data_IF_693903572045
#
_entry.id   IF_693903572045
#
_cell.length_a   1.000
_cell.length_b   1.000
_cell.length_c   1.000
_cell.angle_alpha   90.00
_cell.angle_beta   90.00
_cell.angle_gamma   90.00
#
_symmetry.space_group_name_H-M   'P 1'
#
loop_
_entity.id
_entity.type
_entity.pdbx_description
1 polymer ?
#
# COMPACT_ATOMS: atom_id res chain seq x y z
N UNK A 1 -31.81 -49.38 60.87
CA UNK A 1 -31.22 -47.99 61.24
C UNK A 1 -30.52 -47.62 60.27
N UNK A 2 -30.71 -47.48 59.03
CA UNK A 2 -31.65 -46.42 58.13
C UNK A 2 -31.51 -44.59 58.78
N UNK A 3 -30.70 -43.98 57.53
CA UNK A 3 -31.32 -43.05 57.08
C UNK A 3 -30.66 -42.95 55.57
N UNK A 4 -31.69 -42.38 54.65
CA UNK A 4 -31.42 -42.53 53.27
C UNK A 4 -32.24 -41.39 52.96
N UNK A 5 -31.45 -40.63 52.30
CA UNK A 5 -31.72 -39.19 51.37
C UNK A 5 -31.26 -37.97 51.39
N UNK A 6 -31.08 -36.87 50.56
CA UNK A 6 -30.92 -36.64 48.91
C UNK A 6 -30.25 -36.17 48.17
N UNK A 7 -29.91 -36.35 47.04
CA UNK A 7 -29.26 -35.37 46.29
C UNK A 7 -29.62 -33.56 46.14
N UNK A 8 -28.14 -33.20 45.82
CA UNK A 8 -28.34 -31.31 45.17
C UNK A 8 -27.12 -31.66 44.27
N UNK A 9 -27.17 -32.03 43.15
CA UNK A 9 -27.03 -31.48 41.87
C UNK A 9 -27.12 -29.41 41.80
N UNK A 10 -25.93 -29.09 42.15
CA UNK A 10 -25.61 -27.87 41.22
C UNK A 10 -24.68 -27.74 40.42
N UNK A 11 -25.16 -28.34 38.45
CA UNK A 11 -24.09 -28.14 37.36
C UNK A 11 -23.86 -26.83 38.10
N UNK A 12 -22.36 -26.36 37.88
CA UNK A 12 -21.89 -25.02 37.26
C UNK A 12 -21.73 -24.96 36.07
N UNK A 13 -22.86 -24.57 35.32
CA UNK A 13 -22.80 -24.11 33.89
C UNK A 13 -21.68 -23.79 33.84
N UNK A 14 -21.31 -24.78 32.50
CA UNK A 14 -20.24 -23.97 31.31
C UNK A 14 -20.40 -22.56 31.41
N UNK A 15 -20.03 -21.62 31.27
CA UNK A 15 -20.05 -20.34 30.62
C UNK A 15 -19.93 -20.23 29.23
N UNK A 16 -20.68 -19.78 28.78
CA UNK A 16 -20.66 -19.47 27.35
C UNK A 16 -19.45 -19.43 26.63
N UNK A 17 -18.82 -20.64 25.90
CA UNK A 17 -18.12 -20.47 25.05
C UNK A 17 -17.59 -18.73 24.57
N UNK A 18 -16.48 -18.29 24.53
CA UNK A 18 -16.38 -16.77 24.34
C UNK A 18 -15.99 -17.55 22.10
N UNK A 19 -17.16 -17.25 21.80
CA UNK A 19 -16.98 -16.64 20.37
C UNK A 19 -15.72 -15.97 20.09
N UNK A 20 -14.81 -16.70 19.26
CA UNK A 20 -13.65 -15.50 18.99
C UNK A 20 -14.68 -14.59 17.95
N UNK A 21 -14.83 -13.38 18.66
CA UNK A 21 -14.89 -11.95 17.66
C UNK A 21 -14.88 -11.64 16.35
N UNK A 22 -15.96 -11.17 15.88
CA UNK A 22 -15.97 -10.34 14.39
C UNK A 22 -15.29 -9.11 14.20
N UNK A 23 -13.73 -9.04 14.62
CA UNK A 23 -12.51 -8.29 14.15
C UNK A 23 -11.91 -8.78 12.77
N UNK A 24 -11.79 -9.85 12.50
CA UNK A 24 -11.66 -10.26 11.84
C UNK A 24 -11.78 -9.95 10.25
N UNK A 25 -13.10 -9.20 10.39
CA UNK A 25 -14.21 -9.44 9.08
C UNK A 25 -13.76 -8.09 8.46
N UNK A 26 -13.42 -7.26 9.57
CA UNK A 26 -13.02 -5.36 9.20
C UNK A 26 -11.75 -5.06 8.14
N UNK A 27 -10.64 -5.90 7.98
CA UNK A 27 -9.38 -5.84 7.85
C UNK A 27 -8.79 -6.27 6.63
N UNK A 28 -9.67 -7.51 6.14
CA UNK A 28 -9.30 -7.67 4.48
C UNK A 28 -10.34 -6.86 3.26
N UNK A 29 -11.86 -5.94 3.94
CA UNK A 29 -11.88 -5.22 3.12
C UNK A 29 -11.19 -3.97 2.71
N UNK A 30 -10.43 -3.41 4.49
CA UNK A 30 -9.35 -1.90 4.20
C UNK A 30 -8.34 -2.68 2.72
N UNK A 31 -8.03 -3.84 2.86
CA UNK A 31 -7.45 -4.23 1.53
C UNK A 31 -7.58 -3.89 0.43
N UNK A 32 -8.67 -4.97 0.40
CA UNK A 32 -9.10 -4.65 -0.64
C UNK A 32 -10.14 -3.29 -1.80
N UNK A 33 -10.29 -2.18 -0.83
CA UNK A 33 -10.45 -1.12 -0.89
C UNK A 33 -9.49 0.16 -1.62
N UNK A 34 -8.10 -0.44 -0.86
CA UNK A 34 -7.21 0.15 -1.15
C UNK A 34 -6.94 -0.16 -2.79
N UNK A 35 -6.87 -1.25 -3.04
CA UNK A 35 -6.64 -2.18 -4.27
C UNK A 35 -7.61 -1.22 -5.11
N UNK A 36 -8.77 -1.63 -5.04
CA UNK A 36 -9.61 -0.94 -5.96
C UNK A 36 -9.26 0.65 -6.13
N UNK A 37 -9.39 1.45 -5.08
CA UNK A 37 -8.74 2.87 -5.33
C UNK A 37 -7.69 3.19 -6.08
N UNK A 38 -6.68 2.35 -5.61
CA UNK A 38 -5.48 1.98 -6.68
C UNK A 38 -6.39 1.79 -7.83
N UNK A 39 -6.31 1.35 -8.09
CA UNK A 39 -7.20 0.78 -9.80
C UNK A 39 -8.02 1.95 -10.33
N UNK A 40 -8.98 2.25 -9.42
CA UNK A 40 -9.72 3.29 -9.78
C UNK A 40 -8.96 4.59 -10.03
N UNK A 41 -7.99 4.87 -9.31
CA UNK A 41 -6.99 5.85 -10.01
C UNK A 41 -6.69 5.84 -11.63
N UNK A 42 -6.14 4.39 -11.69
CA UNK A 42 -5.01 4.48 -12.41
C UNK A 42 -6.19 4.14 -13.86
N UNK A 43 -7.43 3.60 -13.64
CA UNK A 43 -8.67 3.49 -14.71
C UNK A 43 -8.92 5.45 -15.25
N UNK A 44 -9.01 6.10 -14.43
CA UNK A 44 -9.24 7.93 -14.07
C UNK A 44 -8.22 8.47 -14.94
N UNK A 45 -7.09 7.76 -14.78
CA UNK A 45 -6.06 8.48 -14.75
C UNK A 45 -5.29 8.26 -16.86
N UNK A 46 -5.73 7.37 -17.29
CA UNK A 46 -5.93 6.75 -18.56
C UNK A 46 -7.01 7.44 -19.51
N UNK A 47 -6.42 8.34 -20.29
CA UNK A 47 -6.92 9.08 -21.26
C UNK A 47 -7.69 8.41 -22.20
N UNK A 48 -7.32 7.15 -22.79
CA UNK A 48 -7.58 6.07 -23.67
C UNK A 48 -8.49 4.96 -23.30
N UNK A 49 -9.03 5.21 -21.68
CA UNK A 49 -9.52 3.44 -21.44
C UNK A 49 -11.31 3.64 -21.66
N UNK A 50 -11.80 2.87 -22.92
CA UNK A 50 -13.43 2.03 -23.05
C UNK A 50 -13.58 2.04 -21.94
N UNK A 51 -14.91 2.25 -21.43
CA UNK A 51 -15.86 1.42 -19.85
C UNK A 51 -15.17 0.12 -20.28
N UNK A 52 -15.56 -0.61 -21.48
CA UNK A 52 -15.36 -2.40 -21.12
C UNK A 52 -14.17 -2.64 -20.55
N UNK A 53 -12.82 -2.14 -20.40
CA UNK A 53 -11.46 -1.96 -19.95
C UNK A 53 -11.15 -1.79 -19.03
N UNK A 54 -11.81 -0.42 -18.19
CA UNK A 54 -12.15 -0.45 -16.97
C UNK A 54 -12.88 -1.62 -16.28
N UNK A 55 -13.88 -1.66 -16.71
CA UNK A 55 -14.52 -2.75 -15.94
C UNK A 55 -13.99 -4.24 -15.99
N UNK A 56 -13.27 -4.67 -17.04
CA UNK A 56 -12.14 -5.75 -17.00
C UNK A 56 -11.61 -5.84 -16.06
N UNK A 57 -10.60 -4.68 -15.86
CA UNK A 57 -9.62 -4.30 -15.11
C UNK A 57 -10.13 -4.31 -13.72
N UNK A 58 -11.33 -4.08 -12.88
CA UNK A 58 -11.95 -3.64 -11.63
C UNK A 58 -12.31 -4.97 -11.47
N UNK A 59 -13.47 -5.56 -12.20
CA UNK A 59 -13.88 -7.01 -12.29
C UNK A 59 -12.93 -8.28 -12.23
N UNK A 60 -12.31 -7.99 -12.45
CA UNK A 60 -11.18 -9.32 -12.63
C UNK A 60 -9.96 -9.01 -11.02
N UNK A 61 -9.89 -8.03 -10.30
CA UNK A 61 -9.46 -8.02 -9.08
C UNK A 61 -10.56 -8.42 -8.21
N UNK A 62 -11.97 -8.43 -8.24
CA UNK A 62 -12.69 -9.13 -7.23
C UNK A 62 -13.38 -10.52 -7.56
N UNK A 63 -12.62 -10.31 -8.76
CA UNK A 63 -12.99 -12.19 -9.02
C UNK A 63 -12.01 -13.08 -8.96
N UNK A 64 -11.15 -13.12 -8.94
CA UNK A 64 -9.59 -13.45 -8.68
C UNK A 64 -9.38 -13.24 -7.27
N UNK A 65 -9.44 -12.51 -6.64
CA UNK A 65 -9.60 -12.35 -5.06
C UNK A 65 -10.50 -13.26 -4.62
N UNK A 66 -11.66 -13.08 -5.18
CA UNK A 66 -13.18 -13.71 -4.43
C UNK A 66 -12.80 -15.38 -4.98
N UNK A 67 -12.36 -15.56 -5.75
CA UNK A 67 -11.99 -17.16 -6.46
C UNK A 67 -10.98 -17.38 -5.13
N UNK A 68 -9.73 -16.45 -5.42
CA UNK A 68 -8.44 -17.83 -4.48
C UNK A 68 -9.01 -17.44 -2.65
N UNK A 69 -9.85 -16.54 -2.46
CA UNK A 69 -10.30 -16.97 -1.06
C UNK A 69 -11.22 -17.67 -0.83
N UNK A 70 -12.18 -18.25 -1.58
CA UNK A 70 -13.01 -19.83 -1.70
C UNK A 70 -11.52 -21.00 -1.97
N UNK A 71 -10.95 -20.82 -2.67
CA UNK A 71 -10.02 -22.01 -3.00
C UNK A 71 -8.73 -21.98 -1.90
N UNK A 72 -8.68 -21.31 -1.08
CA UNK A 72 -7.42 -21.08 -0.13
C UNK A 72 -7.90 -20.26 1.30
N UNK A 73 -8.70 -20.88 1.86
CA UNK A 73 -9.07 -19.88 3.31
C UNK A 73 -8.43 -20.06 4.10
N UNK A 74 -7.78 -18.72 4.65
CA UNK A 74 -6.82 -19.34 5.42
C UNK A 74 -5.23 -17.89 5.43
N UNK A 75 -5.61 -16.87 4.63
CA UNK A 75 -4.52 -15.72 5.13
C UNK A 75 -5.33 -14.75 4.47
N UNK A 76 -5.71 -13.57 5.11
CA UNK A 76 -6.29 -12.50 4.67
C UNK A 76 -5.66 -11.62 4.34
N UNK A 77 -4.14 -11.46 4.61
CA UNK A 77 -3.20 -10.80 3.61
C UNK A 77 -2.54 -11.52 2.44
N UNK A 78 -2.77 -12.71 2.12
CA UNK A 78 -2.56 -13.50 0.82
C UNK A 78 -3.50 -12.96 -0.12
N UNK A 79 -4.63 -12.43 0.35
CA UNK A 79 -5.88 -11.80 -0.75
C UNK A 79 -5.38 -10.58 -1.44
N UNK A 80 -4.75 -9.56 0.29
CA UNK A 80 -4.11 -8.54 -0.26
C UNK A 80 -3.04 -8.68 -1.21
N UNK A 81 -1.94 -9.16 -0.87
CA UNK A 81 -0.98 -9.49 -1.79
C UNK A 81 -1.42 -9.89 -3.14
N UNK A 82 -2.72 -10.51 -3.37
CA UNK A 82 -2.42 -10.75 -4.58
C UNK A 82 -3.57 -9.56 -5.61
N UNK A 83 -4.41 -8.67 -4.75
CA UNK A 83 -4.82 -7.71 -5.13
C UNK A 83 -3.64 -6.66 -5.75
N UNK A 84 -3.01 -6.54 -5.12
CA UNK A 84 -1.79 -6.04 -5.13
C UNK A 84 -1.11 -5.87 -6.35
N UNK A 85 -0.65 -7.61 -6.58
CA UNK A 85 -0.09 -7.89 -7.44
C UNK A 85 -0.57 -7.60 -8.73
N UNK A 86 -2.14 -7.95 -8.82
CA UNK A 86 -3.07 -7.72 -10.22
C UNK A 86 -2.83 -6.08 -10.34
N UNK A 87 -2.95 -5.43 -9.61
CA UNK A 87 -2.66 -4.07 -9.92
C UNK A 87 -1.26 -3.17 -10.56
N UNK A 88 -0.28 -3.99 -10.07
CA UNK A 88 1.08 -3.68 -10.96
C UNK A 88 0.90 -4.72 -11.92
N UNK A 89 0.06 -5.65 -12.41
CA UNK A 89 0.43 -6.23 -13.67
C UNK A 89 -0.74 -5.14 -14.38
N UNK A 90 -1.80 -4.80 -14.22
CA UNK A 90 -2.92 -4.00 -14.63
C UNK A 90 -1.75 -2.48 -15.42
N UNK A 91 -1.20 -1.92 -14.21
CA UNK A 91 -0.21 -0.73 -14.39
C UNK A 91 0.73 -1.40 -15.74
N UNK A 92 0.98 -2.48 -15.61
CA UNK A 92 2.22 -3.31 -16.76
C UNK A 92 1.58 -3.16 -18.18
N UNK A 93 0.14 -3.85 -17.73
CA UNK A 93 -0.85 -4.10 -19.29
C UNK A 93 -0.68 -3.09 -19.84
N UNK A 94 -1.45 -2.16 -19.33
CA UNK A 94 -1.73 -1.11 -20.35
C UNK A 94 -0.29 0.38 -20.78
N UNK A 95 0.36 -0.13 -19.86
CA UNK A 95 2.06 0.43 -20.41
C UNK A 95 2.36 -0.36 -21.38
N UNK A 96 2.34 -1.48 -21.24
CA UNK A 96 2.25 -2.35 -22.97
C UNK A 96 1.60 -1.98 -24.40
N UNK A 97 -0.37 -1.42 -23.74
CA UNK A 97 -0.90 -1.38 -24.81
C UNK A 97 -0.62 -0.26 -25.30
N UNK A 98 -0.68 0.68 -24.25
CA UNK A 98 -0.28 2.51 -25.16
C UNK A 98 0.89 2.36 -25.95
N UNK A 99 1.78 2.02 -25.45
CA UNK A 99 3.59 1.85 -26.27
C UNK A 99 3.32 1.57 -27.52
N UNK A 100 3.15 0.02 -27.20
CA UNK A 100 2.91 -0.98 -28.26
C UNK A 100 1.58 -1.87 -29.21
N UNK A 101 0.64 -1.03 -28.33
CA UNK A 101 -0.91 -2.04 -29.11
C UNK A 101 -1.89 -0.95 -29.11
N UNK A 102 -1.78 0.39 -29.11
CA UNK A 102 -2.77 1.38 -29.47
C UNK A 102 -3.52 0.96 -30.28
N UNK A 103 -3.49 0.35 -31.71
CA UNK A 103 -4.75 0.03 -32.59
C UNK A 103 -6.18 -1.01 -32.00
N UNK A 104 -5.48 -1.71 -30.52
CA UNK A 104 -6.43 -3.02 -30.64
C UNK A 104 -7.64 -2.40 -30.19
N UNK A 105 -8.67 -3.25 -30.65
CA UNK A 105 -10.04 -3.01 -30.47
C UNK A 105 -10.63 -3.03 -28.78
N UNK A 106 -11.03 -2.54 -27.38
CA UNK A 106 -11.19 -2.33 -26.37
C UNK A 106 -11.52 -3.84 -25.58
N UNK A 107 -12.75 -4.63 -26.44
CA UNK A 107 -13.07 -6.47 -26.15
C UNK A 107 -12.06 -6.89 -26.20
N UNK A 108 -11.06 -6.72 -27.21
CA UNK A 108 -10.22 -8.09 -27.19
C UNK A 108 -8.93 -7.36 -26.19
N UNK A 109 -8.96 -6.64 -26.14
CA UNK A 109 -7.65 -5.94 -24.89
C UNK A 109 -8.03 -6.31 -23.15
N UNK A 110 -9.88 -6.30 -23.43
CA UNK A 110 -10.50 -6.69 -21.62
C UNK A 110 -10.47 -8.50 -21.92
N UNK A 111 -10.31 -8.99 -23.24
CA UNK A 111 -10.34 -10.25 -23.16
C UNK A 111 -8.67 -10.79 -22.84
N UNK A 112 -7.95 -10.02 -23.58
CA UNK A 112 -6.27 -10.57 -23.24
C UNK A 112 -6.34 -9.76 -22.40
N UNK A 113 -6.00 -9.25 -21.53
CA UNK A 113 -5.68 -8.76 -19.80
C UNK A 113 -6.66 -9.76 -19.15
N UNK A 114 -7.29 -10.57 -19.79
CA UNK A 114 -7.99 -11.77 -18.23
C UNK A 114 -7.10 -12.82 -18.73
N UNK A 115 -6.82 -13.29 -19.70
CA UNK A 115 -6.42 -14.35 -20.37
C UNK A 115 -4.79 -15.14 -18.96
N UNK A 116 -4.16 -14.18 -18.54
CA UNK A 116 -3.12 -14.67 -18.07
C UNK A 116 -3.71 -15.08 -16.24
N UNK A 117 -4.64 -14.02 -16.06
CA UNK A 117 -5.51 -14.68 -15.06
C UNK A 117 -6.04 -15.69 -14.55
N UNK A 118 -6.73 -16.15 -15.74
CA UNK A 118 -7.83 -17.33 -15.90
C UNK A 118 -6.70 -18.37 -15.69
N UNK A 119 -5.42 -17.96 -16.84
CA UNK A 119 -4.11 -19.44 -16.05
C UNK A 119 -3.68 -19.46 -15.25
N UNK A 120 -3.60 -18.29 -14.39
CA UNK A 120 -3.15 -18.19 -12.66
C UNK A 120 -4.13 -19.28 -12.25
N UNK A 121 -5.43 -18.91 -12.34
CA UNK A 121 -6.62 -19.42 -11.26
C UNK A 121 -6.51 -20.70 -11.49
N UNK A 122 -6.76 -21.38 -12.86
CA UNK A 122 -6.77 -22.51 -13.32
C UNK A 122 -5.19 -23.30 -12.99
N UNK A 123 -4.12 -22.87 -12.70
CA UNK A 123 -3.29 -23.48 -12.73
C UNK A 123 -2.91 -23.66 -11.30
N UNK A 124 -3.40 -23.24 -10.25
CA UNK A 124 -3.61 -22.99 -8.85
C UNK A 124 -4.41 -23.68 -8.23
N UNK A 125 -5.68 -23.71 -9.61
CA UNK A 125 -6.65 -24.66 -8.61
C UNK A 125 -6.23 -26.58 -9.06
N UNK A 126 -5.75 -26.89 -9.95
CA UNK A 126 -4.73 -28.13 -10.65
C UNK A 126 -3.98 -28.57 -9.13
N UNK A 127 -2.96 -27.07 -8.43
CA UNK A 127 -2.40 -27.67 -7.55
C UNK A 127 -2.49 -27.07 -6.18
N UNK A 128 -4.03 -27.29 -6.06
CA UNK A 128 -4.33 -26.33 -4.61
C UNK A 128 -4.13 -27.48 -3.87
N UNK A 129 -4.16 -29.15 -3.80
CA UNK A 129 -3.73 -29.31 -2.27
C UNK A 129 -2.17 -29.17 -1.89
N UNK A 130 -1.43 -29.55 -3.38
CA UNK A 130 -0.13 -28.76 -2.51
C UNK A 130 -0.13 -27.20 -2.41
N UNK A 131 -0.68 -26.11 -3.06
CA UNK A 131 -0.24 -24.61 -2.00
C UNK A 131 -1.04 -25.08 -0.85
N UNK A 132 -2.63 -25.59 -0.53
CA UNK A 132 -2.91 -25.65 0.36
C UNK A 132 -2.15 -26.12 1.70
N UNK A 133 -1.53 -27.18 2.17
CA UNK A 133 -0.50 -27.80 2.77
C UNK A 133 0.17 -27.07 2.90
N UNK A 134 0.92 -25.83 2.01
CA UNK A 134 2.00 -25.02 2.38
C UNK A 134 1.04 -23.63 2.96
N UNK A 135 -0.08 -23.14 2.69
CA UNK A 135 -0.76 -22.57 3.46
C UNK A 135 -0.81 -22.42 4.36
N UNK A 136 -1.11 -23.62 5.22
CA UNK A 136 -1.56 -24.18 6.28
C UNK A 136 -0.27 -24.40 7.37
N UNK A 137 1.14 -24.68 6.85
CA UNK A 137 1.79 -24.88 7.49
C UNK A 137 2.46 -23.54 8.24
N UNK A 138 2.06 -21.94 7.64
CA UNK A 138 2.58 -20.63 8.58
C UNK A 138 3.41 -20.23 9.16
N UNK A 139 4.73 -21.11 8.48
CA UNK A 139 6.28 -21.29 8.49
C UNK A 139 7.22 -20.20 6.71
N UNK A 140 7.18 -18.92 7.40
CA UNK A 140 8.74 -18.28 7.08
C UNK A 140 9.28 -19.05 6.44
N UNK A 141 9.61 -19.98 5.51
CA UNK A 141 11.01 -20.65 4.70
C UNK A 141 12.11 -19.97 4.31
N UNK A 142 13.04 -20.68 4.76
CA UNK A 142 14.72 -19.85 4.95
C UNK A 142 15.24 -20.25 3.13
N UNK A 143 15.55 -19.52 2.43
CA UNK A 143 16.49 -18.85 1.71
C UNK A 143 16.55 -19.64 0.66
N UNK A 144 16.02 -20.63 0.07
CA UNK A 144 16.36 -21.56 -1.31
C UNK A 144 14.89 -20.71 -2.36
N UNK A 145 14.52 -19.86 -2.74
CA UNK A 145 13.63 -19.74 -3.76
C UNK A 145 13.30 -18.57 -4.31
N UNK A 146 14.17 -17.57 -3.78
CA UNK A 146 14.15 -16.00 -4.73
C UNK A 146 14.99 -16.19 -6.17
N UNK A 147 15.45 -17.61 -6.25
CA UNK A 147 16.02 -17.83 -7.25
C UNK A 147 14.89 -17.78 -8.66
N UNK A 148 14.05 -18.82 -8.29
CA UNK A 148 12.96 -19.41 -9.25
C UNK A 148 12.42 -18.58 -9.41
N UNK A 149 12.02 -17.33 -8.57
CA UNK A 149 11.08 -15.90 -8.59
C UNK A 149 11.63 -15.28 -9.67
N UNK A 150 13.23 -14.78 -9.56
CA UNK A 150 13.42 -14.06 -10.74
C UNK A 150 13.28 -14.79 -11.87
N UNK A 151 13.55 -15.69 -11.84
CA UNK A 151 14.00 -16.80 -12.79
C UNK A 151 12.40 -16.71 -14.14
N UNK A 152 11.06 -16.56 -13.47
CA UNK A 152 9.80 -16.98 -14.29
C UNK A 152 9.54 -15.82 -14.19
N UNK A 153 9.68 -14.70 -13.66
CA UNK A 153 9.83 -13.17 -13.75
C UNK A 153 10.32 -12.73 -15.33
N UNK A 154 11.72 -13.12 -15.34
CA UNK A 154 12.56 -12.79 -16.86
C UNK A 154 11.83 -13.54 -17.67
N UNK A 155 11.20 -14.92 -17.94
CA UNK A 155 10.32 -15.26 -19.13
C UNK A 155 8.96 -13.97 -19.70
N UNK A 156 8.30 -13.44 -18.52
CA UNK A 156 7.60 -12.82 -18.53
C UNK A 156 8.00 -10.72 -19.15
N UNK A 157 8.91 -10.81 -18.41
CA UNK A 157 9.79 -9.47 -18.79
C UNK A 157 10.64 -9.63 -20.48
N UNK A 158 10.80 -10.81 -20.65
CA UNK A 158 11.37 -11.00 -21.89
C UNK A 158 9.68 -11.05 -22.85
N UNK A 159 9.13 -11.89 -22.98
CA UNK A 159 7.90 -11.79 -23.35
C UNK A 159 7.52 -10.23 -23.97
N UNK A 160 7.31 -9.33 -22.83
CA UNK A 160 7.05 -7.93 -23.29
C UNK A 160 8.27 -7.62 -23.94
N UNK A 161 9.52 -7.80 -23.09
CA UNK A 161 10.60 -7.31 -23.59
C UNK A 161 10.87 -7.65 -26.02
N UNK A 162 10.59 -8.23 -25.99
CA UNK A 162 10.31 -8.60 -27.23
C UNK A 162 9.29 -8.47 -27.91
N UNK A 163 7.99 -7.30 -27.51
CA UNK A 163 6.43 -6.80 -28.09
C UNK A 163 7.65 -5.37 -28.78
N UNK A 164 8.73 -4.29 -28.09
CA UNK A 164 9.18 -3.47 -28.57
C UNK A 164 9.83 -3.71 -30.10
N UNK A 165 10.57 -5.20 -30.08
CA UNK A 165 11.29 -5.36 -31.52
C UNK A 165 10.45 -5.06 -32.51
N UNK A 166 9.03 -5.02 -32.59
CA UNK A 166 8.04 -4.90 -33.59
C UNK A 166 8.35 -3.73 -34.73
N UNK A 167 8.28 -3.25 -35.70
CA UNK A 167 8.90 -2.28 -36.22
C UNK A 167 7.09 -1.53 -36.61
N UNK A 168 7.69 -0.33 -35.75
CA UNK A 168 6.60 0.66 -35.75
C UNK A 168 5.59 1.01 -36.49
N UNK A 169 5.71 0.60 -37.98
CA UNK A 169 4.80 1.58 -39.16
C UNK A 169 4.89 0.98 -39.96
N UNK A 170 4.82 -1.21 -40.07
CA UNK A 170 4.58 -1.46 -41.03
C UNK A 170 3.78 -2.73 -40.71
N UNK A 171 3.06 -3.02 -39.65
CA UNK A 171 2.67 -4.27 -39.05
C UNK A 171 1.17 -3.77 -39.03
N UNK A 172 0.53 -4.75 -40.33
CA UNK A 172 -1.29 -5.03 -40.48
C UNK A 172 -2.04 -4.91 -38.93
N UNK A 173 -3.19 -4.49 -38.95
CA UNK A 173 -4.14 -4.37 -37.44
C UNK A 173 -3.79 -5.66 -37.08
N UNK A 174 -4.78 -7.01 -38.43
CA UNK A 174 -4.49 -8.21 -37.85
C UNK A 174 -3.74 -8.67 -37.66
N UNK A 175 -2.24 -8.90 -38.13
CA UNK A 175 -0.66 -9.04 -37.50
C UNK A 175 -0.64 -8.15 -36.19
N UNK A 176 -1.10 -7.00 -35.79
CA UNK A 176 -0.34 -6.57 -34.75
C UNK A 176 -1.38 -6.81 -33.16
N UNK A 177 -2.77 -7.27 -33.53
CA UNK A 177 -3.97 -8.42 -33.00
C UNK A 177 -3.98 -9.90 -32.34
N UNK A 178 -3.21 -10.55 -33.88
CA UNK A 178 -2.26 -11.73 -32.96
C UNK A 178 -1.57 -11.67 -32.48
N UNK A 179 -0.10 -10.77 -32.72
CA UNK A 179 0.78 -10.55 -31.73
C UNK A 179 0.63 -10.20 -30.62
N UNK A 180 -0.38 -9.18 -30.27
CA UNK A 180 -0.48 -9.02 -28.71
C UNK A 180 -1.59 -10.36 -28.08
N UNK A 181 -2.61 -11.19 -28.61
CA UNK A 181 -3.20 -12.27 -28.61
C UNK A 181 -1.72 -13.01 -28.24
N UNK A 182 -0.67 -13.63 -28.94
CA UNK A 182 -0.18 -15.07 -28.79
C UNK A 182 1.06 -14.15 -27.66
N UNK A 183 1.21 -13.52 -27.59
CA UNK A 183 2.28 -12.74 -26.52
C UNK A 183 1.34 -12.89 -24.88
N UNK A 184 0.11 -12.33 -25.19
CA UNK A 184 -0.71 -12.74 -23.82
C UNK A 184 -0.94 -14.27 -23.32
N UNK A 185 -1.53 -14.85 -24.46
CA UNK A 185 -1.26 -16.18 -24.40
C UNK A 185 0.27 -16.98 -23.90
N UNK A 186 1.72 -16.78 -24.36
CA UNK A 186 2.27 -17.30 -24.03
C UNK A 186 2.74 -16.74 -22.88
N UNK A 187 2.15 -15.33 -21.79
CA UNK A 187 2.82 -15.17 -20.83
C UNK A 187 1.57 -15.95 -19.73
N UNK A 188 -0.03 -16.01 -20.28
CA UNK A 188 -0.97 -16.90 -19.61
C UNK A 188 -0.40 -18.90 -19.17
N UNK A 189 0.62 -19.30 -20.37
CA UNK A 189 0.74 -20.65 -20.39
C UNK A 189 2.34 -20.60 -19.39
N UNK A 190 3.40 -19.75 -19.13
CA UNK A 190 4.27 -19.46 -18.40
C UNK A 190 3.48 -19.44 -16.78
N UNK A 191 2.68 -18.49 -16.72
CA UNK A 191 1.74 -17.74 -15.61
C UNK A 191 1.15 -19.48 -15.02
N UNK A 192 0.18 -20.12 -16.12
CA UNK A 192 -0.19 -21.50 -15.37
C UNK A 192 0.78 -22.55 -15.15
N UNK A 193 2.09 -22.58 -15.45
CA UNK A 193 2.94 -23.68 -15.31
C UNK A 193 3.53 -23.03 -13.99
N UNK A 194 3.74 -21.64 -13.81
CA UNK A 194 4.56 -21.55 -12.54
C UNK A 194 3.37 -20.58 -11.29
N UNK A 195 2.46 -21.12 -11.30
CA UNK A 195 1.02 -20.70 -10.46
C UNK A 195 1.56 -21.02 -9.25
N UNK A 196 2.16 -22.10 -9.29
CA UNK A 196 2.59 -22.75 -7.63
C UNK A 196 3.49 -21.56 -7.15
N UNK A 197 4.35 -21.12 -7.61
CA UNK A 197 5.57 -20.13 -7.49
C UNK A 197 4.91 -18.88 -7.17
N UNK A 198 4.42 -18.66 -8.23
CA UNK A 198 3.38 -17.35 -7.65
C UNK A 198 2.85 -17.28 -6.19
N UNK A 199 1.83 -18.65 -6.40
CA UNK A 199 1.24 -18.31 -5.20
C UNK A 199 1.50 -18.47 -3.72
N UNK A 200 3.26 -19.02 -3.55
CA UNK A 200 3.80 -19.27 -2.65
C UNK A 200 4.35 -18.18 -1.99
N UNK A 201 4.97 -17.01 -3.47
CA UNK A 201 5.11 -16.29 -3.34
C UNK A 201 4.56 -15.03 -2.92
N UNK A 202 3.24 -15.05 -3.60
CA UNK A 202 2.40 -14.19 -3.00
C UNK A 202 1.37 -14.39 -1.26
N UNK A 203 1.87 -15.81 -1.04
CA UNK A 203 1.69 -15.78 0.97
C UNK A 203 2.91 -15.35 1.32
N UNK A 204 4.14 -15.63 1.30
CA UNK A 204 5.21 -15.13 1.46
C UNK A 204 5.29 -13.50 1.99
N UNK A 205 5.05 -12.86 0.48
CA UNK A 205 5.03 -11.67 0.46
C UNK A 205 3.07 -10.73 1.46
N UNK A 206 2.45 -11.85 1.72
CA UNK A 206 1.18 -11.52 2.26
C UNK A 206 1.74 -11.89 3.69
N UNK A 207 2.30 -12.25 4.21
CA UNK A 207 2.79 -12.86 5.50
C UNK A 207 4.28 -11.76 5.93
N UNK A 208 4.76 -11.23 5.04
CA UNK A 208 5.54 -9.72 5.15
C UNK A 208 5.03 -8.92 5.39
N UNK A 209 3.76 -8.49 4.27
CA UNK A 209 2.78 -7.47 4.49
C UNK A 209 2.15 -7.57 6.18
N UNK A 210 1.84 -8.49 6.44
CA UNK A 210 1.36 -8.97 7.55
C UNK A 210 2.01 -8.12 9.10
N UNK A 211 3.63 -8.87 9.40
CA UNK A 211 4.30 -8.35 9.92
C UNK A 211 4.38 -6.82 9.15
N UNK A 212 5.11 -5.94 8.73
CA UNK A 212 4.92 -4.62 8.03
C UNK A 212 3.68 -4.11 8.79
N UNK A 213 2.87 -4.15 8.15
CA UNK A 213 1.06 -3.65 8.42
C UNK A 213 1.14 -3.41 10.21
N UNK A 214 1.61 -4.82 11.17
CA UNK A 214 1.37 -5.03 12.57
C UNK A 214 2.34 -3.71 13.11
N UNK A 215 3.46 -3.66 12.33
CA UNK A 215 4.42 -2.82 12.89
C UNK A 215 4.06 -1.11 12.75
N UNK A 216 3.84 -0.80 11.16
CA UNK A 216 3.07 0.06 11.26
C UNK A 216 1.65 1.06 11.65
N UNK A 217 1.10 -0.09 12.50
CA UNK A 217 -0.20 0.34 12.83
C UNK A 217 0.41 0.37 14.67
N UNK A 218 1.53 0.22 15.08
CA UNK A 218 2.21 0.39 16.14
C UNK A 218 2.64 2.19 16.08
N UNK A 219 2.67 2.63 14.85
CA UNK A 219 3.54 3.97 14.80
C UNK A 219 1.86 4.77 14.80
N UNK A 220 1.14 4.44 14.39
CA UNK A 220 -0.29 5.34 13.46
C UNK A 220 -0.12 6.49 15.32
N UNK A 221 -0.06 5.97 16.42
CA UNK A 221 -0.41 6.85 17.69
C UNK A 221 0.68 7.63 17.90
N UNK A 222 2.06 7.27 18.04
CA UNK A 222 2.83 8.00 18.08
C UNK A 222 3.50 8.72 16.77
N UNK A 223 2.73 8.21 15.56
CA UNK A 223 2.90 9.43 14.50
C UNK A 223 2.50 10.66 14.29
N UNK A 224 0.69 10.52 15.29
CA UNK A 224 -0.09 11.34 14.52
C UNK A 224 -0.06 12.33 16.27
N UNK A 225 0.47 11.66 17.59
CA UNK A 225 1.31 12.43 18.99
C UNK A 225 2.08 13.67 17.89
N UNK A 226 3.12 13.15 17.31
CA UNK A 226 4.24 13.80 16.68
C UNK A 226 3.42 14.95 15.98
N UNK A 227 2.31 13.88 14.45
CA UNK A 227 1.93 15.18 13.50
C UNK A 227 1.25 15.93 14.19
N UNK A 228 0.69 16.51 15.47
CA UNK A 228 -0.48 16.91 15.99
C UNK A 228 0.91 18.20 16.28
N UNK A 229 1.74 17.94 17.21
CA UNK A 229 2.82 18.76 17.85
C UNK A 229 3.36 19.44 16.83
N UNK A 230 3.51 19.12 15.52
CA UNK A 230 4.14 19.64 14.40
C UNK A 230 3.62 20.61 13.88
N UNK A 231 1.99 19.95 13.84
CA UNK A 231 1.24 20.74 13.24
C UNK A 231 0.77 22.57 14.07
N UNK A 232 1.25 21.97 15.49
CA UNK A 232 0.89 23.10 16.70
C UNK A 232 1.91 24.04 16.30
N UNK A 233 3.13 23.41 16.29
CA UNK A 233 4.38 24.09 16.37
C UNK A 233 4.32 25.45 14.99
N UNK A 234 4.08 24.86 13.90
CA UNK A 234 3.85 25.52 12.81
C UNK A 234 2.51 26.44 12.68
N UNK A 235 1.16 26.29 13.34
CA UNK A 235 0.36 27.15 13.39
C UNK A 235 0.91 28.27 14.41
N UNK A 236 1.13 27.78 15.40
CA UNK A 236 2.26 29.07 16.47
C UNK A 236 3.20 29.86 15.91
N UNK A 237 4.08 29.51 14.75
CA UNK A 237 5.20 30.22 14.68
C UNK A 237 4.38 30.89 13.36
N UNK A 238 3.49 30.73 12.64
CA UNK A 238 3.10 31.37 11.62
C UNK A 238 1.90 32.67 12.26
N UNK A 239 1.48 32.12 13.10
CA UNK A 239 0.70 33.33 13.88
C UNK A 239 1.86 34.30 14.60
N UNK A 240 3.18 33.57 14.94
CA UNK A 240 3.90 34.73 15.70
C UNK A 240 4.55 35.92 14.35
N UNK A 241 4.50 35.19 13.31
CA UNK A 241 5.18 36.03 12.21
C UNK A 241 3.68 36.94 11.66
N UNK A 242 2.30 36.78 11.60
CA UNK A 242 1.38 37.55 11.23
C UNK A 242 1.44 38.35 12.18
N UNK A 243 1.22 38.28 13.66
CA UNK A 243 1.37 39.03 14.78
C UNK A 243 2.57 40.36 14.90
N UNK A 244 3.90 39.67 14.58
CA UNK A 244 4.75 40.43 14.53
C UNK A 244 5.25 41.23 13.07
N UNK A 245 4.20 40.92 12.14
CA UNK A 245 3.61 42.36 10.95
C UNK A 245 3.01 43.29 11.33
N UNK A 246 2.02 42.59 11.99
CA UNK A 246 0.52 43.27 12.69
C UNK A 246 1.09 44.82 13.27
N UNK A 247 1.92 44.33 14.29
CA UNK A 247 2.61 45.62 15.12
C UNK A 247 4.17 46.44 14.42
N UNK A 248 4.44 45.80 13.22
CA UNK A 248 5.54 46.81 12.91
C UNK A 248 5.15 47.92 12.08
N UNK A 249 6.11 48.81 12.24
CA UNK A 249 5.73 50.16 11.23
C UNK A 249 5.98 49.56 9.78
N UNK A 250 7.23 48.96 9.06
CA UNK A 250 7.82 48.57 8.34
C UNK A 250 7.25 46.91 7.84
N UNK A 251 7.19 46.16 6.72
CA UNK A 251 7.06 45.04 6.58
C UNK A 251 8.29 44.53 6.76
N UNK A 252 8.04 43.07 7.34
CA UNK A 252 8.97 41.93 7.60
C UNK A 252 9.28 41.49 6.72
N UNK A 253 8.44 41.07 5.74
CA UNK A 253 8.87 40.03 4.96
C UNK A 253 8.85 40.88 3.29
N UNK A 254 9.25 40.10 2.08
CA UNK A 254 9.25 39.76 0.85
C UNK A 254 8.33 39.04 0.57
N UNK A 255 7.45 38.64 -0.27
CA UNK A 255 6.55 37.73 -0.41
C UNK A 255 6.62 38.63 -2.61
N UNK A 256 6.74 37.59 -3.12
CA UNK A 256 7.03 37.67 -5.02
C UNK A 256 7.76 38.73 -5.41
N UNK A 257 8.81 39.06 -4.32
CA UNK A 257 9.61 40.41 -4.47
C UNK A 257 9.28 41.57 -4.35
N UNK A 258 8.40 42.01 -4.11
CA UNK A 258 7.33 42.65 -3.10
C UNK A 258 7.40 43.08 -1.28
N UNK A 259 7.59 44.41 -0.94
CA UNK A 259 7.52 44.24 0.52
C UNK A 259 6.07 44.60 0.80
N UNK A 260 5.91 43.98 1.23
CA UNK A 260 4.53 44.04 2.14
C UNK A 260 3.97 42.61 3.07
N UNK A 261 2.68 43.20 4.04
CA UNK A 261 2.83 42.37 5.17
C UNK A 261 1.95 41.16 5.15
N UNK A 262 2.25 40.07 5.80
CA UNK A 262 1.83 38.51 5.31
C UNK A 262 0.41 38.45 6.31
N UNK A 263 -0.36 38.01 4.81
CA UNK A 263 -1.83 37.34 5.30
C UNK A 263 -1.47 35.93 6.79
N UNK A 264 -2.80 35.82 6.91
CA UNK A 264 -2.19 34.23 7.88
C UNK A 264 -2.15 33.27 7.20
N UNK A 265 -3.16 32.60 6.03
CA UNK A 265 -2.46 32.04 5.18
C UNK A 265 -0.83 31.60 4.84
N UNK A 266 -0.53 33.08 4.22
CA UNK A 266 0.92 32.92 4.06
C UNK A 266 2.10 32.62 5.14
N UNK A 267 1.64 33.31 6.25
CA UNK A 267 1.95 32.82 7.50
C UNK A 267 2.33 31.59 7.71
N UNK A 268 1.51 30.74 8.05
CA UNK A 268 1.32 29.36 8.08
C UNK A 268 2.22 28.73 6.96
N UNK A 269 1.84 29.42 5.53
CA UNK A 269 2.85 28.76 4.62
C UNK A 269 4.21 28.73 4.86
N UNK A 270 4.60 29.93 4.88
CA UNK A 270 5.67 30.50 5.29
C UNK A 270 6.66 29.52 6.54
N UNK A 271 5.70 29.15 7.85
CA UNK A 271 5.87 28.23 8.94
C UNK A 271 5.85 27.02 8.45
N UNK A 272 5.23 26.10 7.19
CA UNK A 272 5.45 24.84 7.22
C UNK A 272 6.86 24.77 6.29
N UNK A 273 6.60 25.81 5.19
CA UNK A 273 8.14 25.57 4.66
C UNK A 273 9.33 25.61 4.88
N UNK A 274 9.29 26.34 6.23
CA UNK A 274 11.07 26.21 6.79
C UNK A 274 10.64 25.65 7.95
N UNK A 275 9.43 25.15 8.91
CA UNK A 275 10.06 24.26 9.46
C UNK A 275 9.94 22.67 9.20
N UNK A 276 9.75 22.72 7.71
CA UNK A 276 10.16 21.33 6.66
C UNK A 276 11.21 21.50 5.75
N UNK A 277 11.81 22.43 6.77
CA UNK A 277 13.92 22.88 5.59
C UNK A 277 13.32 22.81 4.07
N UNK A 278 12.24 22.94 3.37
CA UNK A 278 11.65 23.19 1.85
C UNK A 278 12.34 24.89 1.57
N UNK A 279 12.08 25.97 1.58
CA UNK A 279 12.07 27.10 1.70
C UNK A 279 12.31 27.52 0.11
N UNK A 280 11.17 27.47 -0.63
CA UNK A 280 10.84 27.62 -1.71
C UNK A 280 11.58 29.15 -2.22
N UNK A 281 11.69 30.14 -1.10
CA UNK A 281 11.98 31.26 -1.32
C UNK A 281 11.05 32.60 -2.14
N UNK A 282 10.32 32.26 -2.31
CA UNK A 282 8.82 32.94 -2.66
C UNK A 282 8.28 34.24 -1.52
N UNK A 283 8.97 33.47 -0.43
CA UNK A 283 8.77 34.56 1.19
C UNK A 283 9.91 34.43 1.82
N UNK A 284 10.30 35.40 2.00
CA UNK A 284 11.75 35.59 2.80
C UNK A 284 11.74 36.53 3.94
N UNK A 285 12.26 36.42 4.91
CA UNK A 285 12.61 37.52 6.32
C UNK A 285 13.65 38.58 5.74
N UNK A 286 13.31 39.86 5.79
CA UNK A 286 13.85 41.00 5.37
C UNK A 286 14.71 41.67 6.95
N UNK A 287 13.85 41.92 8.12
CA UNK A 287 13.92 42.23 9.17
C UNK A 287 15.05 41.05 10.19
N UNK A 288 16.09 41.94 11.44
CA UNK A 288 16.63 41.33 12.01
C UNK A 288 15.59 40.27 13.42
N UNK A 289 14.48 41.31 13.58
CA UNK A 289 13.67 40.34 14.71
C UNK A 289 12.93 38.94 13.89
N UNK A 290 12.92 38.89 13.17
CA UNK A 290 12.04 38.05 12.33
C UNK A 290 13.14 36.92 11.80
N UNK A 291 14.12 37.18 11.23
CA UNK A 291 15.24 36.66 11.00
C UNK A 291 15.91 36.13 12.46
N UNK A 292 15.89 36.30 13.53
CA UNK A 292 15.71 35.85 15.21
C UNK A 292 14.79 34.26 15.40
N UNK A 293 13.59 34.46 14.97
CA UNK A 293 12.40 34.15 15.44
C UNK A 293 12.60 32.73 13.98
N UNK A 294 12.89 32.78 12.96
CA UNK A 294 13.04 31.91 11.80
C UNK A 294 14.23 30.65 12.59
N UNK A 295 15.40 31.85 13.22
CA UNK A 295 16.21 30.98 13.54
C UNK A 295 15.87 30.18 14.77
N UNK A 296 15.04 30.48 15.94
CA UNK A 296 14.67 29.87 17.31
C UNK A 296 13.54 28.75 16.19
N UNK A 297 12.73 28.77 15.48
CA UNK A 297 11.40 28.11 14.46
C UNK A 297 12.76 27.03 14.26
N UNK A 298 13.73 27.00 13.22
CA UNK A 298 14.32 25.96 12.66
C UNK A 298 15.50 25.22 13.96
N UNK A 299 15.48 25.58 15.10
CA UNK A 299 16.12 24.70 15.99
C UNK A 299 15.35 23.94 16.94
N UNK A 300 14.05 24.77 16.46
CA UNK A 300 12.90 23.51 17.09
C UNK A 300 12.25 23.06 16.75
N UNK A 301 12.36 23.17 15.30
CA UNK A 301 12.40 22.09 14.00
C UNK A 301 13.54 20.47 14.24
N UNK A 302 14.03 20.90 14.27
CA UNK A 302 15.33 19.58 14.23
C UNK A 302 15.36 18.91 15.49
N UNK A 303 15.19 20.01 16.77
CA UNK A 303 14.63 18.81 18.16
C UNK A 303 13.93 18.32 17.69
N UNK A 304 12.39 18.90 17.51
CA UNK A 304 11.03 18.10 17.30
C UNK A 304 11.45 17.18 16.37
N UNK A 305 12.04 16.87 15.52
CA UNK A 305 12.55 15.92 14.27
C UNK A 305 12.80 14.89 15.27
N UNK A 306 14.46 15.20 15.68
CA UNK A 306 15.12 14.33 16.34
C UNK A 306 14.30 13.54 17.94
N UNK A 307 13.74 14.02 18.88
CA UNK A 307 12.64 13.83 19.38
C UNK A 307 11.69 12.16 18.81
N UNK A 308 10.79 13.44 17.58
CA UNK A 308 9.79 12.25 17.16
C UNK A 308 10.30 11.09 16.71
N UNK A 309 11.32 10.99 15.86
CA UNK A 309 12.20 9.98 15.44
C UNK A 309 12.34 8.96 16.50
N UNK A 310 12.91 9.56 17.49
CA UNK A 310 13.51 8.37 18.78
C UNK A 310 12.08 8.20 19.79
N UNK A 311 11.25 8.41 19.57
CA UNK A 311 9.87 8.52 20.39
C UNK A 311 9.05 7.52 19.19
N UNK A 312 8.99 7.57 18.00
CA UNK A 312 8.98 6.62 17.35
C UNK A 312 9.56 5.29 17.37
N UNK A 313 10.55 5.49 17.06
CA UNK A 313 11.67 4.15 17.07
C UNK A 313 11.61 3.40 18.32
N UNK A 314 11.57 3.95 19.90
CA UNK A 314 11.21 3.40 21.28
C UNK A 314 10.06 2.86 21.42
N UNK A 315 9.02 3.55 20.60
CA UNK A 315 8.04 2.31 20.68
C UNK A 315 7.73 1.64 19.88
N UNK A 316 8.31 1.10 18.54
CA UNK A 316 8.49 -0.04 17.89
C UNK A 316 9.88 -0.94 18.48
N UNK A 317 10.68 -0.44 18.95
CA UNK A 317 11.64 -1.63 19.60
C UNK A 317 10.53 -2.39 21.09
N UNK A 318 10.39 -4.07 20.59
CA UNK A 318 10.04 -4.98 21.38
C UNK A 318 10.51 -4.53 22.89
N UNK A 319 9.11 -4.35 23.24
CA UNK A 319 9.40 -4.68 25.17
C UNK A 319 10.10 -6.04 25.60
N UNK A 320 11.36 -6.43 25.74
CA UNK A 320 11.60 -7.64 25.87
C UNK A 320 11.16 -7.99 27.74
N UNK A 321 10.39 -8.42 27.38
CA UNK A 321 9.61 -9.29 28.53
C UNK A 321 10.69 -9.43 30.11
N UNK A 322 11.54 -8.66 30.63
CA UNK A 322 12.32 -8.86 31.04
C UNK A 322 12.14 -8.08 32.83
N UNK A 323 11.24 -7.16 32.68
CA UNK A 323 10.86 -6.72 33.57
C UNK A 323 9.15 -7.40 34.78
N UNK A 324 9.49 -9.06 34.44
CA UNK A 324 8.50 -9.83 35.25
C UNK A 324 8.86 -10.66 36.32
N UNK A 325 10.44 -10.47 36.45
CA UNK A 325 10.83 -11.48 37.16
C UNK A 325 11.97 -10.53 38.17
N UNK A 326 11.46 -9.44 38.78
CA UNK A 326 12.10 -8.42 40.12
C UNK A 326 11.94 -9.43 41.28
N UNK A 327 12.74 -9.77 41.94
CA UNK A 327 12.17 -10.70 43.17
C UNK A 327 12.05 -9.32 44.69
N UNK A 328 10.80 -8.89 44.43
CA UNK A 328 9.91 -8.19 45.28
C UNK A 328 8.85 -8.72 45.74
#
# INVERSE_FOLDING_TARGET
>A
MDQILPDRRTSKAAGPAHTPRPRARRSWLTGAVLTALMQGMIALSIRSVSGDLAFALLGSVGLVVGAFHYLFPGSQFFSLALANFIGVYACVFVFFLESNFHSIPSHIQAAAFAIPLIAFLGGAWWRADTIRSIVMSRRLRDGGHFDRIFLWMASVWGIGALTFLLPGREVSPEMLTAIFLLSMSAIGVVVALVARDIAVFLLDAGLLFEGFFQQAARLVLPAFAFLTFYSLCIIMFGAFYTILDRFMVEPNFIIDGVRRDLTFPEGLYFSLVTFATVGYGDIHPVTGAVRLICGVEIVMGVLLLLFGFSAIIGHAAPRDRRDRDGPL
#
